data_IF_189513900157
#
_entry.id   IF_189513900157
#
_cell.length_a   1.000
_cell.length_b   1.000
_cell.length_c   1.000
_cell.angle_alpha   90.00
_cell.angle_beta   90.00
_cell.angle_gamma   90.00
#
_symmetry.space_group_name_H-M   'P 1'
#
loop_
_entity.id
_entity.type
_entity.pdbx_description
1 polymer ?
#
# COMPACT_ATOMS: atom_id res chain seq x y z
N UNK A 1 -16.52 -4.98 16.25
CA UNK A 1 -16.47 -3.35 16.97
C UNK A 1 -15.83 -3.38 18.05
N UNK A 2 -15.05 -2.65 18.23
CA UNK A 2 -14.45 -2.49 19.85
C UNK A 2 -14.97 -1.68 20.49
N UNK A 3 -14.62 -1.46 21.46
CA UNK A 3 -15.09 -0.43 22.56
C UNK A 3 -14.10 0.33 22.58
N UNK A 4 -14.48 1.87 22.33
CA UNK A 4 -13.11 3.08 22.05
C UNK A 4 -12.93 3.40 23.41
N UNK A 5 -11.48 2.86 23.30
CA UNK A 5 -10.37 2.85 24.47
C UNK A 5 -9.76 4.04 24.35
N UNK A 6 -9.11 4.35 23.20
CA UNK A 6 -8.20 5.09 22.81
C UNK A 6 -8.64 6.25 21.78
N UNK A 7 -8.42 7.66 22.63
CA UNK A 7 -8.51 9.00 21.22
C UNK A 7 -7.28 9.10 20.35
N UNK A 8 -7.68 9.65 19.58
CA UNK A 8 -6.90 10.27 18.07
C UNK A 8 -5.18 10.46 19.08
N UNK A 9 -5.23 11.15 20.18
CA UNK A 9 -4.52 11.85 20.18
C UNK A 9 -3.12 11.06 21.84
N UNK A 10 -3.93 10.35 22.32
CA UNK A 10 -3.20 8.99 23.16
C UNK A 10 -2.47 8.09 22.49
N UNK A 11 -3.46 7.89 20.75
CA UNK A 11 -2.57 7.18 19.59
C UNK A 11 -1.23 7.83 19.08
N UNK A 12 -1.11 9.00 19.04
CA UNK A 12 -0.06 9.91 17.97
C UNK A 12 0.72 10.15 19.08
N UNK A 13 0.45 10.21 20.44
CA UNK A 13 1.01 10.73 21.71
C UNK A 13 2.23 9.71 21.77
N UNK A 14 1.37 7.69 22.05
CA UNK A 14 1.99 6.47 22.84
C UNK A 14 2.99 6.37 21.14
N UNK A 15 2.50 6.66 20.22
CA UNK A 15 3.76 6.70 18.87
C UNK A 15 5.20 7.65 19.29
N UNK A 16 4.52 8.87 19.41
CA UNK A 16 5.90 9.61 19.77
C UNK A 16 6.96 8.80 21.06
N UNK A 17 6.08 8.74 21.86
CA UNK A 17 6.72 8.21 23.24
C UNK A 17 7.70 7.12 22.65
N UNK A 18 7.08 6.08 22.17
CA UNK A 18 8.08 4.85 21.95
C UNK A 18 8.85 4.95 20.98
N UNK A 19 8.32 5.49 20.16
CA UNK A 19 9.83 6.63 19.27
C UNK A 19 11.25 7.43 19.95
N UNK A 20 10.59 8.14 20.73
CA UNK A 20 11.47 8.67 21.52
C UNK A 20 11.98 7.73 22.70
N UNK A 21 11.58 6.83 23.34
CA UNK A 21 12.45 5.82 24.37
C UNK A 21 13.06 5.26 23.84
N UNK A 22 13.16 4.52 22.42
CA UNK A 22 13.66 3.64 21.66
C UNK A 22 14.95 4.82 20.57
N UNK A 23 15.29 5.68 21.14
CA UNK A 23 15.98 6.76 20.48
C UNK A 23 16.46 6.50 19.13
N UNK A 24 14.97 6.19 18.31
CA UNK A 24 15.32 6.09 16.73
C UNK A 24 15.28 7.58 16.03
N UNK A 25 16.60 7.49 15.24
CA UNK A 25 17.19 8.16 14.42
C UNK A 25 17.10 8.14 12.72
N UNK A 26 16.28 7.08 12.58
CA UNK A 26 16.81 6.90 11.09
C UNK A 26 15.79 6.02 10.73
N UNK A 27 15.11 5.72 9.29
CA UNK A 27 14.03 4.73 8.57
C UNK A 27 13.02 4.28 9.91
N UNK A 28 12.05 3.99 9.96
CA UNK A 28 11.69 2.68 10.99
C UNK A 28 9.88 2.64 10.04
N UNK A 29 9.35 1.45 10.07
CA UNK A 29 8.13 1.21 9.70
C UNK A 29 7.19 0.66 11.10
N UNK A 30 6.48 1.37 11.71
CA UNK A 30 5.56 1.24 13.14
C UNK A 30 4.36 0.07 12.93
N UNK A 31 4.27 -0.51 13.85
CA UNK A 31 3.39 -1.05 13.64
C UNK A 31 2.23 -1.03 15.29
N UNK A 32 1.32 -0.24 14.67
CA UNK A 32 0.37 0.21 15.76
C UNK A 32 -0.70 -0.29 15.73
N UNK A 33 -1.45 -1.23 16.56
CA UNK A 33 -2.44 -2.16 16.69
C UNK A 33 -3.11 -2.14 17.88
N UNK A 34 -4.88 -1.52 17.46
CA UNK A 34 -5.71 -2.65 18.77
C UNK A 34 -5.86 -3.66 18.46
N UNK A 35 -6.58 -4.16 19.83
CA UNK A 35 -6.94 -5.53 19.05
C UNK A 35 -7.93 -5.70 20.78
N UNK A 36 -8.89 -6.84 21.27
CA UNK A 36 -9.20 -7.35 21.71
C UNK A 36 -8.94 -8.29 22.38
N UNK A 37 -8.42 -7.83 23.81
CA UNK A 37 -7.70 -8.30 24.96
C UNK A 37 -8.59 -9.50 26.09
N UNK A 38 -7.55 -9.65 26.60
CA UNK A 38 -8.79 -11.14 27.63
C UNK A 38 -9.14 -12.17 27.12
N UNK A 39 -9.92 -13.36 27.74
CA UNK A 39 -10.70 -14.44 27.44
C UNK A 39 -11.37 -14.29 26.40
N UNK A 40 -11.98 -13.46 26.37
CA UNK A 40 -12.30 -13.48 24.55
C UNK A 40 -13.95 -14.45 24.41
N UNK A 41 -14.89 -13.64 23.58
CA UNK A 41 -15.80 -14.43 23.05
C UNK A 41 -16.84 -13.52 21.54
N UNK A 42 -17.56 -14.57 21.24
CA UNK A 42 -18.12 -14.11 19.69
C UNK A 42 -18.08 -12.50 19.77
N UNK A 43 -19.24 -12.02 21.26
CA UNK A 43 -19.47 -10.47 21.45
C UNK A 43 -18.48 -9.67 21.72
N UNK A 44 -17.03 -9.65 22.10
CA UNK A 44 -16.34 -9.36 22.74
C UNK A 44 -16.07 -8.03 21.88
N UNK A 45 -16.20 -7.20 23.01
CA UNK A 45 -15.82 -5.37 22.43
C UNK A 45 -14.53 -5.36 23.06
N UNK A 46 -14.74 -5.59 24.26
CA UNK A 46 -13.04 -5.04 25.33
C UNK A 46 -12.90 -6.55 26.71
N UNK A 47 -12.23 -6.23 27.33
CA UNK A 47 -10.77 -4.93 26.97
C UNK A 47 -10.10 -4.93 25.85
N UNK A 48 -9.89 -3.80 25.48
CA UNK A 48 -9.49 -3.32 24.10
C UNK A 48 -7.89 -2.97 24.60
N UNK A 49 -6.85 -4.10 23.98
CA UNK A 49 -5.06 -3.43 24.33
C UNK A 49 -4.78 -2.91 23.26
N UNK A 50 -3.67 -2.06 23.29
CA UNK A 50 -3.07 -1.53 22.42
C UNK A 50 -1.46 -1.66 22.46
N UNK A 51 -0.68 -1.93 21.26
CA UNK A 51 0.76 -2.13 21.33
C UNK A 51 1.24 -0.92 20.33
N UNK A 52 2.68 -0.78 19.99
CA UNK A 52 3.41 -0.27 19.30
C UNK A 52 4.53 -0.38 19.23
N UNK A 53 5.13 -1.10 18.07
CA UNK A 53 6.06 -1.78 17.68
C UNK A 53 6.86 -1.19 16.20
N UNK A 54 7.55 -0.02 16.41
CA UNK A 54 9.05 0.51 15.78
C UNK A 54 9.55 -0.96 15.20
N UNK A 55 9.99 -0.59 14.44
CA UNK A 55 11.09 -1.35 13.58
C UNK A 55 12.24 -0.67 12.83
N UNK A 56 13.38 -0.42 12.60
CA UNK A 56 14.37 0.29 11.75
C UNK A 56 13.46 -0.82 10.31
N UNK A 57 13.72 0.15 9.15
CA UNK A 57 13.78 -0.41 8.10
C UNK A 57 14.18 0.81 6.85
N UNK A 58 15.37 0.19 6.85
CA UNK A 58 16.38 1.17 5.53
C UNK A 58 15.19 0.76 4.28
N UNK A 59 15.23 2.28 3.70
CA UNK A 59 14.56 2.08 2.73
C UNK A 59 15.44 1.38 1.24
N UNK A 60 14.82 0.40 0.71
CA UNK A 60 15.69 -0.58 -0.14
C UNK A 60 15.77 -0.04 -1.40
N UNK A 61 15.39 1.16 -1.70
CA UNK A 61 15.92 2.55 -2.58
C UNK A 61 16.42 2.07 -3.81
N UNK A 62 15.98 0.98 -4.60
CA UNK A 62 16.68 0.75 -5.65
C UNK A 62 14.90 0.44 -6.87
N UNK A 63 14.94 1.73 -6.90
CA UNK A 63 14.04 1.40 -8.32
C UNK A 63 14.73 1.07 -9.78
N UNK A 64 16.18 0.41 -9.57
CA UNK A 64 16.94 -0.04 -10.92
C UNK A 64 15.98 -1.42 -10.83
N UNK A 65 15.51 -2.22 -9.69
CA UNK A 65 15.17 -3.44 -10.20
C UNK A 65 13.42 -3.34 -9.76
N UNK A 66 12.73 -3.18 -10.77
CA UNK A 66 11.12 -3.73 -10.73
C UNK A 66 10.62 -5.15 -10.10
N UNK A 67 9.14 -5.33 -9.77
CA UNK A 67 8.82 -6.66 -9.27
C UNK A 67 8.67 -6.94 -10.40
N UNK A 68 8.86 -8.38 -10.34
CA UNK A 68 7.97 -10.10 -11.38
C UNK A 68 6.70 -9.95 -10.44
N UNK A 69 5.43 -9.86 -11.26
CA UNK A 69 4.44 -9.99 -10.58
C UNK A 69 3.07 -10.97 -11.25
N UNK A 70 2.69 -11.81 -10.38
CA UNK A 70 1.93 -12.91 -10.99
C UNK A 70 0.56 -12.65 -10.61
N UNK A 71 -0.93 -12.39 -11.82
CA UNK A 71 -2.34 -12.41 -11.06
C UNK A 71 -2.61 -13.59 -10.60
N UNK A 72 -2.73 -13.65 -9.34
CA UNK A 72 -3.04 -14.80 -8.16
C UNK A 72 -4.33 -15.72 -8.73
N UNK A 73 -3.87 -17.24 -8.21
CA UNK A 73 -5.10 -17.77 -8.38
C UNK A 73 -6.52 -17.63 -7.42
N UNK A 74 -6.32 -16.72 -5.84
CA UNK A 74 -6.79 -16.66 -4.65
C UNK A 74 -7.82 -14.96 -5.74
N UNK A 75 -8.86 -15.16 -5.02
CA UNK A 75 -9.44 -14.26 -4.89
C UNK A 75 -9.63 -13.27 -4.03
N UNK A 76 -9.57 -11.59 -4.34
CA UNK A 76 -9.70 -10.83 -3.03
C UNK A 76 -10.58 -11.08 -2.46
N UNK A 77 -10.65 -10.79 -1.34
CA UNK A 77 -11.67 -11.10 0.11
C UNK A 77 -12.53 -9.68 -0.66
N UNK A 78 -14.00 -9.78 0.05
CA UNK A 78 -15.29 -8.94 -0.50
C UNK A 78 -15.90 -8.04 0.49
N UNK A 79 -16.35 -6.76 0.48
CA UNK A 79 -17.14 -6.11 1.43
C UNK A 79 -17.97 -6.84 1.73
N UNK A 80 -18.81 -7.85 0.73
CA UNK A 80 -19.85 -8.91 1.32
C UNK A 80 -19.15 -10.18 2.59
N UNK A 81 -18.44 -10.37 2.35
CA UNK A 81 -17.69 -11.19 3.67
C UNK A 81 -16.34 -10.53 4.67
N UNK A 82 -15.48 -10.17 4.25
CA UNK A 82 -14.39 -9.89 5.56
C UNK A 82 -13.38 -8.46 4.49
N UNK A 83 -14.50 -7.51 4.69
CA UNK A 83 -14.21 -5.54 3.89
C UNK A 83 -12.90 -5.61 3.98
N UNK A 84 -12.43 -5.56 2.78
CA UNK A 84 -10.64 -5.26 2.43
C UNK A 84 -10.55 -3.72 2.81
N UNK A 85 -11.70 -2.83 2.83
CA UNK A 85 -11.25 -1.49 3.23
C UNK A 85 -11.11 -1.68 4.69
N UNK A 86 -11.35 -2.53 5.70
CA UNK A 86 -11.17 -2.50 7.27
C UNK A 86 -9.76 -3.16 7.33
N UNK A 87 -8.57 -2.23 7.82
CA UNK A 87 -7.44 -2.67 8.03
C UNK A 87 -7.27 -3.62 9.02
N UNK A 88 -7.42 -5.10 9.00
CA UNK A 88 -7.54 -6.26 10.39
C UNK A 88 -6.48 -7.56 10.04
N UNK A 89 -5.81 -7.73 10.95
CA UNK A 89 -5.22 -8.86 10.89
C UNK A 89 -5.68 -10.27 10.01
N UNK A 90 -7.25 -10.20 10.49
CA UNK A 90 -7.93 -11.16 9.75
C UNK A 90 -7.79 -11.48 8.35
N UNK A 91 -7.29 -9.91 8.07
CA UNK A 91 -8.09 -10.29 6.32
C UNK A 91 -6.79 -10.23 5.70
N UNK A 92 -5.25 -10.40 6.34
CA UNK A 92 -4.19 -10.75 5.98
C UNK A 92 -3.94 -12.28 5.75
N UNK A 93 -4.43 -13.13 6.08
CA UNK A 93 -4.81 -14.42 5.03
C UNK A 93 -4.59 -14.54 3.90
N UNK A 94 -5.86 -13.88 3.24
CA UNK A 94 -5.78 -13.81 1.83
C UNK A 94 -4.67 -13.51 0.74
N UNK A 95 -4.04 -11.88 1.93
CA UNK A 95 -3.40 -11.48 1.18
C UNK A 95 -1.90 -12.61 0.81
N UNK A 96 -1.84 -13.09 2.24
CA UNK A 96 -0.20 -14.27 2.64
C UNK A 96 -0.88 -15.03 1.20
N UNK A 97 -1.74 -16.10 1.26
CA UNK A 97 -1.79 -16.88 0.39
C UNK A 97 -1.37 -16.99 -0.81
N UNK A 98 -2.07 -15.52 -1.69
CA UNK A 98 -1.51 -14.76 -2.69
C UNK A 98 0.09 -14.60 -2.77
N UNK A 99 0.32 -13.87 -1.85
CA UNK A 99 2.17 -13.98 -1.74
C UNK A 99 2.65 -15.40 -1.95
N UNK A 100 2.40 -16.07 -1.08
CA UNK A 100 3.43 -17.00 -1.52
C UNK A 100 3.04 -18.28 -2.46
N UNK A 101 1.78 -18.13 -2.99
CA UNK A 101 1.78 -18.58 -4.15
C UNK A 101 2.40 -18.02 -5.84
N UNK A 102 2.82 -16.67 -5.08
CA UNK A 102 3.35 -15.88 -6.41
C UNK A 102 5.12 -15.92 -6.05
N UNK A 103 4.99 -16.46 -5.00
CA UNK A 103 6.45 -16.46 -4.22
C UNK A 103 7.40 -18.05 -4.85
N UNK A 104 6.07 -19.52 -4.95
CA UNK A 104 6.24 -20.49 -5.00
C UNK A 104 6.51 -20.55 -6.72
N UNK A 105 5.76 -19.91 -7.52
CA UNK A 105 5.89 -19.59 -8.64
C UNK A 105 6.84 -18.85 -9.46
N UNK A 106 8.03 -18.50 -8.67
CA UNK A 106 8.99 -17.67 -8.89
C UNK A 106 8.74 -16.17 -9.25
N UNK A 107 7.84 -15.81 -8.59
CA UNK A 107 7.64 -13.91 -8.93
C UNK A 107 8.14 -13.49 -7.45
N UNK A 108 7.82 -12.15 -7.51
CA UNK A 108 8.34 -11.26 -6.53
C UNK A 108 7.06 -10.87 -5.75
N UNK A 109 5.85 -10.47 -6.48
CA UNK A 109 4.41 -10.52 -6.28
C UNK A 109 3.36 -10.82 -6.28
N UNK A 110 2.52 -10.74 -5.73
CA UNK A 110 1.10 -11.26 -6.24
C UNK A 110 0.16 -9.88 -7.02
N UNK A 111 -1.18 -10.30 -7.62
CA UNK A 111 -1.89 -8.97 -8.16
C UNK A 111 -3.22 -10.04 -8.26
N UNK A 112 -3.74 -9.77 -7.10
CA UNK A 112 -5.75 -10.05 -7.12
C UNK A 112 -6.39 -9.50 -7.95
N UNK A 113 -7.67 -10.23 -8.04
CA UNK A 113 -8.62 -10.52 -8.43
C UNK A 113 -9.51 -10.13 -7.77
N UNK A 114 -10.77 -8.74 -7.63
CA UNK A 114 -12.06 -9.47 -7.37
C UNK A 114 -13.10 -9.94 -8.22
N UNK A 115 -13.98 -10.55 -6.89
CA UNK A 115 -15.41 -11.61 -7.34
C UNK A 115 -15.93 -10.82 -8.93
N UNK A 116 -15.90 -9.89 -9.20
CA UNK A 116 -16.49 -9.83 -10.86
C UNK A 116 -15.38 -9.62 -11.96
N UNK A 117 -13.68 -10.52 -11.50
CA UNK A 117 -12.76 -10.56 -12.51
C UNK A 117 -12.13 -8.96 -13.16
N UNK A 118 -11.88 -7.82 -12.17
CA UNK A 118 -11.75 -7.24 -12.12
C UNK A 118 -10.21 -6.68 -11.38
N UNK A 119 -9.16 -5.87 -11.73
CA UNK A 119 -8.11 -5.76 -10.92
C UNK A 119 -8.67 -5.34 -9.50
N UNK A 120 -7.84 -5.83 -8.95
CA UNK A 120 -7.90 -5.53 -7.08
C UNK A 120 -6.89 -4.30 -6.76
N UNK A 121 -6.12 -5.42 -6.16
CA UNK A 121 -4.60 -4.41 -5.39
C UNK A 121 -3.57 -6.09 -5.51
N UNK A 122 -2.48 -5.49 -5.36
CA UNK A 122 -1.01 -6.82 -4.04
C UNK A 122 -1.63 -6.90 -3.19
N UNK A 123 -1.01 -8.49 -2.09
CA UNK A 123 -0.87 -8.36 -1.16
C UNK A 123 -1.10 -7.23 -0.17
N UNK A 124 -0.52 -6.30 -0.55
CA UNK A 124 0.32 -5.32 0.70
C UNK A 124 0.36 -3.92 0.28
N UNK A 125 -0.34 -3.73 -0.90
CA UNK A 125 0.03 -2.62 -1.75
C UNK A 125 -1.41 -2.38 -2.65
N UNK A 126 -1.96 -0.97 -3.14
CA UNK A 126 -2.88 -0.94 -4.21
C UNK A 126 -2.06 -1.30 -5.56
N UNK A 127 -2.63 -0.96 -6.31
CA UNK A 127 -1.68 -1.01 -7.76
C UNK A 127 -2.03 0.27 -8.41
N UNK A 128 -0.80 0.91 -9.44
CA UNK A 128 -1.58 1.90 -10.70
C UNK A 128 -1.00 1.06 -11.96
N UNK A 129 -1.41 1.42 -12.98
CA UNK A 129 -0.95 1.35 -14.00
C UNK A 129 -1.06 2.69 -14.74
N UNK A 130 0.13 3.09 -16.20
CA UNK A 130 -0.09 3.94 -17.07
C UNK A 130 -0.35 3.88 -17.98
N UNK A 131 -1.62 4.50 -19.02
CA UNK A 131 -1.86 3.73 -20.45
C UNK A 131 -2.06 5.19 -20.76
N UNK A 132 -1.52 5.55 -21.90
CA UNK A 132 -1.31 6.35 -22.76
C UNK A 132 -1.37 7.83 -22.04
N UNK A 133 -0.53 7.53 -21.18
CA UNK A 133 0.26 9.20 -20.57
C UNK A 133 -1.14 9.45 -19.44
N UNK A 134 -2.12 8.58 -19.21
CA UNK A 134 -3.38 8.64 -17.83
C UNK A 134 -2.57 7.50 -16.80
N UNK A 135 -2.80 8.60 -15.99
CA UNK A 135 -2.59 7.33 -13.98
C UNK A 135 -4.26 6.63 -14.11
N UNK A 136 -3.77 5.47 -13.71
CA UNK A 136 -5.34 4.74 -13.26
C UNK A 136 -4.78 3.72 -12.49
N UNK A 137 -5.75 3.62 -11.20
CA UNK A 137 -6.28 3.02 -10.40
C UNK A 137 -7.21 2.54 -9.89
N UNK A 138 -7.46 1.29 -9.62
CA UNK A 138 -9.03 0.75 -9.27
C UNK A 138 -9.69 1.48 -8.23
N UNK A 139 -11.09 1.53 -8.44
CA UNK A 139 -11.79 2.61 -7.35
C UNK A 139 -11.69 1.82 -6.28
N UNK A 140 -12.07 2.09 -5.38
CA UNK A 140 -12.47 2.08 -3.48
C UNK A 140 -13.17 0.75 -3.25
N UNK A 141 -14.36 0.43 -4.93
CA UNK A 141 -15.33 -0.47 -4.59
C UNK A 141 -14.84 -2.01 -5.54
N UNK A 142 -13.05 -2.03 -5.66
CA UNK A 142 -12.84 -2.60 -6.66
C UNK A 142 -12.14 -4.03 -5.44
N UNK A 143 -12.51 -3.89 -4.19
CA UNK A 143 -11.74 -5.14 -3.29
C UNK A 143 -10.82 -4.39 -2.83
N UNK A 144 -10.46 -3.09 -2.71
CA UNK A 144 -9.42 -2.83 -2.07
C UNK A 144 -8.86 -1.79 -0.85
N UNK A 145 -8.16 -1.63 0.09
CA UNK A 145 -7.81 -1.31 1.14
C UNK A 145 -8.41 0.21 0.59
N UNK A 146 -8.31 1.15 1.15
CA UNK A 146 -8.32 2.52 1.00
C UNK A 146 -6.57 3.34 1.78
N UNK A 147 -6.38 3.01 0.50
CA UNK A 147 -5.05 3.05 1.19
C UNK A 147 -4.27 4.94 1.45
N UNK A 148 -3.51 5.38 2.64
CA UNK A 148 -3.16 6.90 2.79
C UNK A 148 -2.11 7.07 1.60
N UNK A 149 -1.06 5.91 0.90
CA UNK A 149 -0.26 6.01 0.02
C UNK A 149 -0.78 6.18 -1.49
N UNK A 150 -1.99 5.58 -1.49
CA UNK A 150 -2.64 6.07 -2.43
C UNK A 150 -3.19 7.22 -3.05
N UNK A 151 -3.74 7.76 -1.67
CA UNK A 151 -4.36 8.85 -1.70
C UNK A 151 -3.54 9.90 -1.69
N UNK A 152 -2.12 9.73 -1.40
CA UNK A 152 -1.26 10.93 -1.31
C UNK A 152 -0.82 11.17 -2.91
N UNK A 153 -0.83 9.83 -3.27
CA UNK A 153 -0.14 9.79 -5.23
C UNK A 153 -0.97 10.49 -5.79
N UNK A 154 -2.49 10.16 -5.71
CA UNK A 154 -3.20 10.69 -6.49
C UNK A 154 -3.44 12.37 -6.44
N UNK A 155 -3.30 12.48 -5.31
CA UNK A 155 -3.31 14.20 -4.92
C UNK A 155 -1.84 14.81 -5.47
N UNK A 156 -0.56 14.03 -5.15
CA UNK A 156 0.78 14.86 -6.12
C UNK A 156 0.29 14.77 -7.59
N UNK A 157 -0.09 13.29 -7.97
CA UNK A 157 -0.41 13.17 -9.54
C UNK A 157 -1.22 14.24 -9.97
N UNK A 158 -2.04 15.04 -9.26
CA UNK A 158 -3.17 15.50 -10.00
C UNK A 158 -2.58 17.56 -9.71
N UNK A 159 -2.18 17.42 -8.56
CA UNK A 159 -2.27 19.05 -8.47
C UNK A 159 -1.31 19.17 -8.40
N UNK A 160 0.03 18.24 -8.27
CA UNK A 160 1.72 19.11 -8.98
C UNK A 160 2.06 18.71 -9.85
N UNK A 161 2.27 17.07 -10.71
CA UNK A 161 2.59 16.56 -12.12
C UNK A 161 1.59 16.86 -13.01
N UNK A 162 0.26 17.07 -13.05
CA UNK A 162 -0.90 18.05 -14.08
C UNK A 162 -0.76 16.64 -14.62
N UNK A 163 -0.55 15.76 -13.80
CA UNK A 163 -0.70 13.94 -14.97
C UNK A 163 -2.51 13.96 -14.32
N UNK A 164 -3.30 13.50 -16.07
CA UNK A 164 -4.55 12.86 -15.92
C UNK A 164 -4.88 11.87 -14.86
N UNK A 165 -5.31 11.26 -13.73
CA UNK A 165 -5.37 10.16 -12.93
C UNK A 165 -6.96 10.09 -12.67
N UNK A 166 -7.01 8.69 -13.54
CA UNK A 166 -8.56 8.27 -13.52
C UNK A 166 -8.76 7.10 -12.17
N UNK A 167 -9.71 7.45 -11.52
CA UNK A 167 -10.41 5.75 -10.59
C UNK A 167 -11.26 5.10 -11.57
N UNK A 168 -11.01 3.90 -11.92
CA UNK A 168 -11.75 3.15 -12.57
C UNK A 168 -11.02 1.50 -12.44
N UNK A 169 -12.34 0.96 -12.86
CA UNK A 169 -12.22 -0.69 -13.15
C UNK A 169 -11.30 -1.12 -14.17
N UNK A 170 -10.21 -2.15 -13.78
CA UNK A 170 -9.09 -2.47 -14.68
C UNK A 170 -8.96 -3.55 -14.75
N UNK A 171 -8.94 -3.93 -16.57
CA UNK A 171 -9.07 -5.29 -16.57
C UNK A 171 -7.60 -6.29 -16.86
N UNK A 172 -7.79 -7.72 -15.95
CA UNK A 172 -6.42 -8.36 -16.33
C UNK A 172 -5.31 -8.04 -17.29
N UNK A 173 -6.47 -7.88 -18.86
CA UNK A 173 -5.32 -7.52 -19.97
C UNK A 173 -4.53 -6.47 -20.08
N UNK A 174 -4.90 -5.60 -19.62
CA UNK A 174 -4.83 -4.47 -19.44
C UNK A 174 -2.86 -4.21 -18.90
N UNK A 175 -2.73 -5.00 -17.71
CA UNK A 175 -1.92 -4.95 -17.03
C UNK A 175 -0.64 -5.86 -17.96
N UNK A 176 -1.38 -6.41 -19.32
CA UNK A 176 -0.04 -6.90 -20.26
C UNK A 176 0.47 -5.79 -21.52
N UNK A 177 -1.16 -4.49 -21.49
CA UNK A 177 -0.78 -4.00 -22.32
C UNK A 177 -0.64 -2.02 -22.24
N UNK A 178 -0.62 -2.16 -20.78
CA UNK A 178 -0.17 -0.75 -19.82
C UNK A 178 1.29 -0.39 -20.63
N UNK A 179 1.57 0.74 -20.62
CA UNK A 179 3.05 1.46 -20.43
C UNK A 179 4.01 1.13 -19.33
N UNK A 180 3.16 1.70 -18.45
CA UNK A 180 4.17 1.53 -16.73
C UNK A 180 2.70 0.84 -15.74
N UNK A 181 3.42 0.33 -14.42
CA UNK A 181 3.00 -0.06 -13.18
C UNK A 181 3.36 -0.32 -12.45
N UNK A 182 2.75 -0.13 -11.26
CA UNK A 182 3.76 -0.29 -10.09
C UNK A 182 2.37 -0.21 -8.37
N UNK A 183 3.19 -0.81 -7.74
CA UNK A 183 2.59 -0.71 -6.77
C UNK A 183 2.79 -0.05 -5.66
N UNK A 184 1.94 0.37 -4.77
CA UNK A 184 2.48 0.91 -3.38
C UNK A 184 1.58 1.17 -2.20
N UNK A 185 2.28 1.30 -1.16
CA UNK A 185 1.56 1.39 0.98
C UNK A 185 3.20 2.30 1.39
N UNK A 186 2.51 2.08 2.48
CA UNK A 186 3.25 2.74 3.39
C UNK A 186 4.84 1.93 3.50
N UNK A 187 4.66 0.57 3.62
CA UNK A 187 5.74 -0.17 3.50
C UNK A 187 6.22 -0.27 2.42
N UNK A 188 5.64 -0.37 0.91
CA UNK A 188 6.01 -0.71 -0.27
C UNK A 188 6.75 0.72 -1.15
N UNK A 189 6.46 1.75 -0.55
CA UNK A 189 6.51 3.30 -0.88
C UNK A 189 5.75 3.02 -2.34
N UNK A 190 6.74 3.97 -3.32
CA UNK A 190 6.33 3.79 -4.73
C UNK A 190 7.58 2.69 -5.37
N UNK A 191 6.87 1.58 -5.95
CA UNK A 191 7.78 0.50 -6.34
C UNK A 191 7.46 -0.09 -7.90
N UNK A 192 8.22 -0.20 -8.71
CA UNK A 192 7.50 -0.42 -10.31
C UNK A 192 7.23 -1.89 -10.21
N UNK A 193 6.86 -2.32 -11.20
CA UNK A 193 6.47 -3.60 -11.38
C UNK A 193 6.39 -3.61 -13.14
N UNK A 194 8.10 -3.91 -13.51
CA UNK A 194 7.98 -4.70 -15.02
C UNK A 194 7.67 -5.27 -15.52
N UNK A 195 6.95 -7.02 -15.15
CA UNK A 195 6.22 -7.92 -15.88
C UNK A 195 5.21 -8.23 -14.67
N UNK A 196 4.23 -8.55 -15.61
CA UNK A 196 3.22 -9.75 -15.38
C UNK A 196 2.57 -10.69 -15.68
N UNK A 197 2.76 -11.88 -15.13
CA UNK A 197 2.72 -12.97 -15.73
C UNK A 197 3.56 -13.25 -16.83
N UNK A 198 5.10 -13.02 -16.54
CA UNK A 198 6.31 -12.94 -17.46
C UNK A 198 5.64 -12.39 -18.73
N UNK A 199 4.57 -11.52 -19.16
CA UNK A 199 4.52 -10.43 -20.04
C UNK A 199 5.71 -8.99 -18.91
N UNK A 200 6.31 -8.42 -19.82
CA UNK A 200 7.09 -7.84 -19.85
C UNK A 200 5.99 -6.30 -20.07
N UNK A 201 6.17 -4.99 -19.13
CA UNK A 201 5.60 -4.18 -19.31
C UNK A 201 6.14 -3.51 -19.97
N UNK A 202 5.53 -2.12 -21.06
CA UNK A 202 6.12 -1.25 -21.24
C UNK A 202 7.31 -1.75 -22.64
N UNK A 203 8.03 -0.90 -22.74
CA UNK A 203 9.41 -0.93 -23.74
C UNK A 203 11.11 -1.09 -23.01
N UNK A 204 10.92 -2.17 -22.43
CA UNK A 204 12.71 -2.84 -22.13
C UNK A 204 13.63 -1.68 -21.21
N UNK A 205 12.86 -1.89 -19.61
CA UNK A 205 14.02 -1.91 -18.90
C UNK A 205 13.43 -2.83 -17.14
N UNK A 206 14.29 -3.44 -16.29
CA UNK A 206 13.88 -3.58 -15.16
C UNK A 206 13.92 -2.17 -14.33
N UNK A 207 12.99 -1.13 -14.76
CA UNK A 207 12.84 -0.10 -13.73
C UNK A 207 11.35 0.63 -14.43
N UNK A 208 11.97 1.62 -13.42
CA UNK A 208 10.07 2.41 -13.31
C UNK A 208 10.64 3.10 -14.78
N UNK A 209 9.14 3.16 -15.66
CA UNK A 209 8.95 4.14 -16.55
C UNK A 209 8.43 5.42 -16.50
N UNK A 210 8.93 6.76 -16.76
CA UNK A 210 9.16 7.94 -17.05
C UNK A 210 8.17 8.29 -15.88
N UNK A 211 6.66 8.14 -15.79
CA UNK A 211 5.61 8.65 -14.78
C UNK A 211 5.64 8.02 -13.71
N UNK A 212 5.85 6.68 -13.45
CA UNK A 212 6.18 6.06 -12.33
C UNK A 212 7.43 6.64 -11.31
N UNK A 213 8.88 6.67 -12.04
CA UNK A 213 10.04 7.59 -11.50
C UNK A 213 9.41 9.04 -11.25
N UNK A 214 9.07 10.12 -11.81
CA UNK A 214 8.36 11.49 -11.61
C UNK A 214 7.37 11.01 -10.29
N UNK A 215 6.49 10.40 -9.87
CA UNK A 215 5.46 10.15 -8.88
C UNK A 215 6.22 9.67 -7.44
N UNK A 216 7.38 8.45 -8.04
CA UNK A 216 8.34 7.83 -6.46
C UNK A 216 9.14 9.13 -6.15
N UNK A 217 9.63 9.45 -6.68
CA UNK A 217 10.46 11.01 -6.48
C UNK A 217 9.82 12.36 -5.78
N UNK A 218 8.78 12.39 -6.30
CA UNK A 218 7.80 13.25 -5.55
C UNK A 218 7.43 12.90 -4.58
N UNK A 219 6.98 11.58 -4.61
CA UNK A 219 6.28 10.74 -3.21
C UNK A 219 7.42 11.01 -1.97
N UNK A 220 8.41 10.35 -2.86
CA UNK A 220 9.51 10.16 -1.18
C UNK A 220 9.81 11.89 -0.45
N UNK A 221 10.18 12.73 -1.62
CA UNK A 221 10.51 14.39 -1.72
C UNK A 221 9.68 14.68 -0.64
N UNK A 222 8.34 14.16 -0.80
CA UNK A 222 7.17 14.83 -0.11
C UNK A 222 7.64 14.17 1.76
N UNK A 223 7.34 12.91 1.58
CA UNK A 223 7.42 12.43 2.92
C UNK A 223 8.83 12.08 3.84
N UNK A 224 9.69 12.76 2.93
CA UNK A 224 11.04 12.96 3.94
C UNK A 224 11.05 14.17 4.11
N UNK A 225 10.40 15.72 4.06
CA UNK A 225 10.46 16.83 4.10
C UNK A 225 11.41 17.12 3.59
N UNK A 226 11.49 17.04 1.71
CA UNK A 226 12.44 17.59 1.36
C UNK A 226 11.67 18.90 0.74
N UNK A 227 10.54 18.77 0.40
CA UNK A 227 9.31 19.57 -0.11
C UNK A 227 8.63 20.20 1.15
N UNK A 228 8.47 21.35 1.24
CA UNK A 228 7.60 22.32 2.00
C UNK A 228 6.19 21.62 2.07
N UNK A 229 5.97 21.39 3.41
CA UNK A 229 4.81 20.81 3.62
C UNK A 229 3.70 20.67 4.04
N UNK A 230 3.47 21.41 2.16
CA UNK A 230 1.95 22.28 2.02
C UNK A 230 0.71 21.82 2.76
N UNK A 231 0.66 19.90 2.82
CA UNK A 231 -0.76 19.14 3.55
C UNK A 231 -0.56 19.04 4.88
N UNK A 232 0.46 19.44 5.39
CA UNK A 232 0.50 19.10 7.45
C UNK A 232 0.42 17.37 6.86
N UNK A 233 1.50 16.75 6.20
CA UNK A 233 1.56 15.36 6.12
C UNK A 233 2.67 14.44 6.89
N UNK A 234 3.47 15.57 7.93
CA UNK A 234 4.86 15.53 8.33
C UNK A 234 4.53 15.76 10.23
N UNK A 235 4.26 14.86 10.42
CA UNK A 235 4.73 15.36 12.07
C UNK A 235 5.96 15.02 12.88
N UNK A 236 6.40 16.31 13.17
CA UNK A 236 7.76 16.66 13.83
C UNK A 236 7.75 15.22 15.39
N UNK A 237 8.67 14.54 15.45
CA UNK A 237 8.97 13.76 16.76
C UNK A 237 9.86 14.11 17.34
N UNK A 238 10.83 14.59 17.55
CA UNK A 238 12.37 15.38 18.19
C UNK A 238 12.14 16.98 18.12
N UNK A 239 12.29 17.79 18.94
CA UNK A 239 12.74 18.98 19.15
C UNK A 239 14.10 19.43 18.36
#
# INVERSE_FOLDING_TARGET
RMEDKYSIEEMQQGLSDVIKANEYKEDIAVRQTVFIDGLGSWMSKGPVGMFIAPIPKPRTASLTKGLRCAVSSWERISDKNLSPRVKVGANYINSRMAQMEALENGYDSAILMNSQGKISEGPGSCLFIVRDGVLITPPITASILESITRDTIIKLAREVLNIETIEREIDRTELYICDEAFLCGSAMEVTSVFSVDRHTIGNTMPGPGVVTEKVHRLYLDTVTGNLPDKYNWLSQVYE
#
